data_IF_669411555914
#
_entry.id   IF_669411555914
#
_cell.length_a   1.000
_cell.length_b   1.000
_cell.length_c   1.000
_cell.angle_alpha   90.00
_cell.angle_beta   90.00
_cell.angle_gamma   90.00
#
_symmetry.space_group_name_H-M   'P 1'
#
loop_
_entity.id
_entity.type
_entity.pdbx_description
1 polymer ?
#
# COMPACT_ATOMS: atom_id res chain seq x y z
N UNK A 1 -32.46 -30.65 57.92
CA UNK A 1 -32.06 -29.77 57.05
C UNK A 1 -31.81 -30.17 55.64
N UNK A 2 -32.78 -29.31 54.79
CA UNK A 2 -32.77 -29.89 53.47
C UNK A 2 -32.04 -28.64 52.45
N UNK A 3 -30.48 -29.10 52.12
CA UNK A 3 -29.48 -27.73 51.96
C UNK A 3 -29.50 -28.65 49.98
N UNK A 4 -30.48 -27.58 49.19
CA UNK A 4 -30.75 -27.21 47.56
C UNK A 4 -29.03 -27.82 46.74
N UNK A 5 -29.84 -28.70 45.83
CA UNK A 5 -29.26 -28.78 44.55
C UNK A 5 -29.56 -28.00 43.72
N UNK A 6 -28.66 -27.08 43.09
CA UNK A 6 -28.53 -26.01 42.21
C UNK A 6 -27.99 -26.29 40.83
N UNK A 7 -29.02 -26.62 39.93
CA UNK A 7 -28.24 -26.87 38.27
C UNK A 7 -27.99 -25.67 37.98
N UNK A 8 -26.79 -25.49 37.60
CA UNK A 8 -26.88 -24.20 36.60
C UNK A 8 -26.80 -24.69 34.86
N UNK A 9 -27.84 -24.43 34.19
CA UNK A 9 -27.66 -24.58 32.52
C UNK A 9 -26.66 -23.45 32.37
N UNK A 10 -26.36 -24.13 31.27
CA UNK A 10 -24.93 -23.44 30.64
C UNK A 10 -25.67 -23.59 29.01
N UNK A 11 -26.23 -21.88 29.09
CA UNK A 11 -26.75 -21.44 27.85
C UNK A 11 -25.60 -20.56 26.93
N UNK A 12 -25.35 -21.14 26.32
CA UNK A 12 -24.28 -20.34 25.05
C UNK A 12 -24.98 -19.34 24.25
N UNK A 13 -24.95 -18.47 24.62
CA UNK A 13 -25.43 -17.22 23.53
C UNK A 13 -24.26 -16.81 22.55
N UNK A 14 -23.61 -17.62 22.07
CA UNK A 14 -22.21 -16.76 21.33
C UNK A 14 -23.26 -15.71 19.99
N UNK A 15 -23.79 -14.40 20.24
CA UNK A 15 -24.05 -13.57 18.72
C UNK A 15 -23.30 -13.34 18.46
N UNK A 16 -22.56 -14.15 17.67
CA UNK A 16 -21.54 -13.48 16.67
C UNK A 16 -22.43 -12.50 15.86
N UNK A 17 -22.26 -11.06 15.92
CA UNK A 17 -22.40 -9.93 15.05
C UNK A 17 -21.51 -10.24 13.89
N UNK A 18 -21.58 -10.65 13.40
CA UNK A 18 -21.22 -10.19 11.37
C UNK A 18 -22.25 -9.33 10.75
N UNK A 19 -21.69 -7.88 11.39
CA UNK A 19 -21.99 -6.82 10.56
C UNK A 19 -21.72 -6.73 9.35
N UNK A 20 -22.32 -6.33 8.63
CA UNK A 20 -21.78 -5.55 7.36
C UNK A 20 -20.15 -4.82 7.87
N UNK A 21 -19.54 -4.89 7.57
CA UNK A 21 -18.37 -4.49 7.57
C UNK A 21 -18.50 -3.37 6.65
N UNK A 22 -18.85 -2.03 6.92
CA UNK A 22 -19.17 -0.89 6.07
C UNK A 22 -17.87 -0.35 6.63
N UNK A 23 -17.30 0.79 5.37
CA UNK A 23 -16.46 1.67 5.27
C UNK A 23 -15.82 2.46 6.36
N UNK A 24 -16.94 2.20 7.05
CA UNK A 24 -16.85 2.91 8.67
C UNK A 24 -16.74 2.29 9.51
N UNK A 25 -16.57 1.13 9.21
CA UNK A 25 -15.64 0.39 10.42
C UNK A 25 -14.29 0.09 10.40
N UNK A 26 -13.51 0.61 9.92
CA UNK A 26 -12.02 0.89 9.44
C UNK A 26 -11.81 2.14 10.09
N UNK A 27 -10.85 1.79 11.10
CA UNK A 27 -10.41 2.88 11.98
C UNK A 27 -9.07 3.86 10.93
N UNK A 28 -9.51 4.50 10.61
CA UNK A 28 -8.37 5.65 9.70
C UNK A 28 -7.60 6.63 10.63
N UNK A 29 -6.87 6.39 10.20
CA UNK A 29 -6.07 7.70 11.25
C UNK A 29 -5.88 8.38 10.12
N UNK A 30 -5.64 10.16 10.70
CA UNK A 30 -5.41 11.06 10.19
C UNK A 30 -4.30 11.21 9.85
N UNK A 31 -3.23 11.01 11.17
CA UNK A 31 -1.91 11.50 11.03
C UNK A 31 -0.88 10.67 11.12
N UNK A 32 0.12 10.46 9.53
CA UNK A 32 0.82 9.67 9.30
C UNK A 32 1.74 9.21 10.43
N UNK A 33 2.25 10.11 11.06
CA UNK A 33 2.78 9.76 12.87
C UNK A 33 2.27 9.36 13.88
N UNK A 34 0.83 9.68 14.26
CA UNK A 34 0.41 8.43 15.26
C UNK A 34 0.31 7.38 14.71
N UNK A 35 -0.35 7.05 13.16
CA UNK A 35 -0.73 5.98 13.09
C UNK A 35 0.90 5.03 12.69
N UNK A 36 1.87 5.61 12.76
CA UNK A 36 3.26 5.09 12.93
C UNK A 36 3.48 4.29 14.04
N UNK A 37 3.53 5.33 15.04
CA UNK A 37 3.54 5.21 16.31
C UNK A 37 2.93 4.33 17.05
N UNK A 38 1.43 4.22 16.63
CA UNK A 38 0.53 3.26 17.01
C UNK A 38 0.77 2.13 16.52
N UNK A 39 1.22 1.95 15.05
CA UNK A 39 1.86 0.33 14.59
C UNK A 39 2.40 -0.17 15.49
N UNK A 40 3.47 0.86 15.44
CA UNK A 40 5.27 -0.05 16.55
C UNK A 40 4.07 -0.47 17.74
N UNK A 41 3.95 0.79 18.60
CA UNK A 41 3.12 -0.03 19.99
C UNK A 41 2.71 -1.49 19.66
N UNK A 42 1.79 -1.65 18.76
CA UNK A 42 0.80 -2.20 18.69
C UNK A 42 1.73 -3.68 17.46
N UNK A 43 2.46 -3.64 17.50
CA UNK A 43 3.82 -4.15 16.34
C UNK A 43 2.62 -4.87 14.95
N UNK A 44 1.99 -3.66 14.58
CA UNK A 44 1.09 -4.29 13.12
C UNK A 44 1.96 -2.89 12.35
N UNK A 45 1.43 -3.40 10.65
CA UNK A 45 2.31 -3.24 9.86
C UNK A 45 1.23 -1.98 9.49
N UNK A 46 2.04 -0.86 8.27
CA UNK A 46 1.27 0.62 8.78
C UNK A 46 1.08 -0.05 6.76
N UNK A 47 -0.30 0.30 6.55
CA UNK A 47 -0.92 0.61 5.05
C UNK A 47 -1.58 2.28 5.15
N UNK A 48 -0.68 2.47 4.22
CA UNK A 48 -0.96 4.38 3.47
C UNK A 48 -1.98 3.98 2.21
N UNK A 49 -2.68 4.53 2.19
CA UNK A 49 -3.83 4.75 1.27
C UNK A 49 -3.33 6.24 0.61
N UNK A 50 -3.23 6.59 -0.77
CA UNK A 50 -3.56 7.85 -1.13
C UNK A 50 -4.54 7.81 -2.42
N UNK A 51 -5.27 8.67 -2.06
CA UNK A 51 -6.35 8.93 -3.63
C UNK A 51 -6.86 10.52 -3.34
N UNK A 52 -7.41 10.89 -4.35
CA UNK A 52 -8.28 12.60 -3.99
C UNK A 52 -9.41 12.02 -3.81
N UNK A 53 -9.66 13.26 -2.68
CA UNK A 53 -11.53 13.62 -2.42
C UNK A 53 -11.76 12.05 -1.04
N UNK A 54 -13.09 12.33 -0.42
CA UNK A 54 -12.92 11.56 0.61
C UNK A 54 -13.11 10.07 0.77
N UNK A 55 -13.59 9.78 -0.26
CA UNK A 55 -13.25 8.35 -0.75
C UNK A 55 -12.27 7.30 -1.98
N UNK A 56 -11.57 8.33 -1.79
CA UNK A 56 -10.49 8.38 -3.29
C UNK A 56 -9.65 7.20 -3.04
N UNK A 57 -9.81 6.34 -1.43
CA UNK A 57 -9.25 4.83 -1.59
C UNK A 57 -9.66 3.82 -2.08
N UNK A 58 -11.04 4.37 -2.47
CA UNK A 58 -11.96 3.25 -3.35
C UNK A 58 -11.24 2.91 -4.77
N UNK A 59 -10.64 4.28 -5.43
CA UNK A 59 -10.11 4.46 -6.32
C UNK A 59 -9.15 3.52 -7.10
N UNK A 60 -8.10 3.03 -6.08
CA UNK A 60 -6.85 2.43 -6.01
C UNK A 60 -7.33 0.73 -6.30
N UNK A 61 -8.35 0.23 -6.13
CA UNK A 61 -8.62 -0.63 -6.51
C UNK A 61 -9.86 -0.55 -7.57
N UNK A 62 -9.24 -1.60 -9.12
CA UNK A 62 -9.90 -1.48 -10.30
C UNK A 62 -11.27 -1.64 -10.70
N UNK A 63 -11.78 -2.30 -9.24
CA UNK A 63 -13.35 -2.77 -9.05
C UNK A 63 -13.99 -1.79 -8.14
N UNK A 64 -13.34 -0.78 -8.14
CA UNK A 64 -14.07 0.46 -6.94
C UNK A 64 -14.38 0.46 -5.47
N UNK A 65 -14.57 -0.89 -5.40
CA UNK A 65 -14.70 -0.96 -3.79
C UNK A 65 -13.76 -2.51 -3.49
N UNK A 66 -13.60 -2.15 -1.83
CA UNK A 66 -12.66 -3.14 -1.66
C UNK A 66 -14.06 -4.59 -1.04
N UNK A 67 -13.54 -5.41 -0.85
CA UNK A 67 -14.06 -6.65 -0.59
C UNK A 67 -14.87 -7.36 0.98
N UNK A 68 -14.95 -7.46 1.04
CA UNK A 68 -15.29 -8.01 2.62
C UNK A 68 -13.72 -8.51 3.00
N UNK A 69 -13.09 -9.18 2.51
CA UNK A 69 -12.24 -9.97 2.62
C UNK A 69 -11.04 -8.98 3.14
N UNK A 70 -10.66 -7.82 2.22
CA UNK A 70 -9.41 -6.93 2.06
C UNK A 70 -9.77 -6.07 3.25
N UNK A 71 -11.68 -5.76 3.56
CA UNK A 71 -12.07 -5.17 4.87
C UNK A 71 -11.53 -5.89 6.23
N UNK A 72 -11.51 -7.23 6.53
CA UNK A 72 -10.91 -7.74 7.47
C UNK A 72 -9.48 -8.05 7.84
N UNK A 73 -9.22 -8.12 6.78
CA UNK A 73 -7.41 -8.27 6.65
C UNK A 73 -7.06 -7.05 7.02
N UNK A 74 -7.61 -6.00 6.41
CA UNK A 74 -6.84 -4.10 6.68
C UNK A 74 -7.68 -4.14 8.31
N UNK A 75 -8.92 -4.17 8.72
CA UNK A 75 -9.49 -3.95 10.17
C UNK A 75 -8.03 -5.07 11.13
N UNK A 76 -8.30 -6.15 10.79
CA UNK A 76 -7.27 -7.16 11.65
C UNK A 76 -5.90 -6.94 11.87
N UNK A 77 -5.14 -6.71 10.58
CA UNK A 77 -3.56 -6.93 10.75
C UNK A 77 -3.45 -5.92 10.52
N UNK A 78 -3.76 -4.49 9.75
CA UNK A 78 -3.01 -3.21 9.89
C UNK A 78 -3.08 -2.09 10.53
N UNK A 79 -2.56 -0.92 10.57
CA UNK A 79 -3.25 0.48 11.18
C UNK A 79 -2.61 1.32 9.99
N UNK A 80 -5.15 1.84 9.64
CA UNK A 80 -4.69 2.40 8.57
C UNK A 80 -4.43 3.56 7.95
N UNK A 81 -4.04 4.62 7.32
CA UNK A 81 -3.89 5.74 6.83
C UNK A 81 -4.19 6.00 5.45
N UNK A 82 -5.41 7.58 5.57
CA UNK A 82 -5.85 7.90 4.70
C UNK A 82 -5.20 9.31 4.28
N UNK A 83 -4.64 9.14 2.71
CA UNK A 83 -4.25 10.69 2.85
C UNK A 83 -4.65 11.04 1.25
N UNK A 84 -5.68 12.32 1.60
CA UNK A 84 -6.23 12.86 0.42
C UNK A 84 -5.05 13.68 -0.23
N UNK A 85 -5.13 13.41 -1.37
CA UNK A 85 -4.35 13.78 -2.76
C UNK A 85 -4.27 15.39 -2.61
N UNK A 86 -5.52 15.52 -2.40
CA UNK A 86 -6.39 17.32 -2.83
C UNK A 86 -5.97 18.10 -1.78
N UNK A 87 -5.73 17.86 -0.74
CA UNK A 87 -5.44 18.33 0.79
C UNK A 87 -3.63 18.88 0.71
N UNK A 88 -3.59 20.41 0.88
CA UNK A 88 -2.50 20.68 0.82
C UNK A 88 -1.02 20.13 1.75
N UNK A 89 -2.15 19.71 2.87
CA UNK A 89 -1.00 18.66 3.55
C UNK A 89 -0.18 17.63 3.78
N UNK A 90 -0.63 17.32 2.77
CA UNK A 90 -0.54 15.73 2.41
C UNK A 90 0.30 15.44 1.23
N UNK A 91 0.47 16.67 0.17
CA UNK A 91 1.01 17.03 -0.87
C UNK A 91 2.37 16.61 -0.55
N UNK A 92 3.22 17.04 0.60
CA UNK A 92 4.27 16.99 0.61
C UNK A 92 4.49 15.40 0.89
N UNK A 93 4.22 15.19 2.32
CA UNK A 93 4.23 13.30 2.17
C UNK A 93 3.92 12.80 1.28
N UNK A 94 3.13 12.63 0.49
CA UNK A 94 2.89 11.82 -0.98
C UNK A 94 3.95 11.69 -1.93
N UNK A 95 4.19 13.38 -1.87
CA UNK A 95 5.94 13.41 -2.68
C UNK A 95 6.50 12.46 -1.95
N UNK A 96 6.86 12.76 -1.11
CA UNK A 96 8.03 11.80 -0.08
C UNK A 96 7.91 10.53 0.02
N UNK A 97 6.93 9.99 -0.38
CA UNK A 97 6.49 8.60 -0.29
C UNK A 97 6.28 7.86 -1.75
N UNK A 98 6.57 8.88 -2.85
CA UNK A 98 6.87 8.46 -3.79
C UNK A 98 5.43 8.36 -5.08
N UNK A 99 4.61 8.51 -4.71
CA UNK A 99 3.05 8.50 -5.20
C UNK A 99 3.09 9.62 -6.05
N UNK A 100 3.31 9.04 -7.32
CA UNK A 100 3.15 10.68 -8.01
C UNK A 100 1.76 10.50 -8.82
N UNK A 101 0.94 9.24 -9.06
CA UNK A 101 -0.02 8.93 -10.08
C UNK A 101 -1.38 9.69 -9.17
N UNK A 102 -1.11 10.49 -8.02
CA UNK A 102 -1.83 10.63 -6.92
C UNK A 102 -3.35 9.60 -6.22
N UNK A 103 -2.55 8.43 -6.84
CA UNK A 103 -3.57 7.49 -6.36
C UNK A 103 -2.26 6.56 -6.12
N UNK A 104 -2.20 5.53 -5.18
CA UNK A 104 -1.29 4.68 -4.93
C UNK A 104 -1.85 4.01 -3.12
N UNK A 105 -0.36 2.98 -3.03
CA UNK A 105 -0.14 2.09 -2.02
C UNK A 105 0.68 2.11 -1.33
N UNK A 106 1.08 2.32 -0.19
CA UNK A 106 2.61 2.02 0.28
C UNK A 106 1.77 1.16 1.87
N UNK A 107 2.68 -0.34 1.75
CA UNK A 107 2.41 -1.04 3.07
C UNK A 107 3.74 -1.14 3.39
N UNK A 108 4.07 -0.52 5.00
CA UNK A 108 5.38 -0.31 5.62
C UNK A 108 5.75 -1.83 6.57
N UNK A 109 6.76 -1.93 7.03
CA UNK A 109 6.79 -3.20 7.97
C UNK A 109 6.34 -2.48 9.80
N UNK A 110 6.53 -3.78 10.36
CA UNK A 110 5.82 -3.12 11.80
C UNK A 110 6.68 -2.43 12.53
N UNK A 111 8.07 -2.40 11.84
CA UNK A 111 8.80 -1.18 12.70
C UNK A 111 8.50 0.13 12.25
N UNK A 112 7.40 0.36 11.18
CA UNK A 112 7.32 1.42 10.25
C UNK A 112 8.59 2.19 9.93
N UNK A 113 9.48 1.38 10.27
CA UNK A 113 10.97 1.94 9.46
C UNK A 113 11.51 1.57 7.98
N UNK A 114 10.88 0.61 7.28
CA UNK A 114 10.93 0.49 5.79
C UNK A 114 9.50 0.27 5.28
N UNK A 115 9.72 0.80 3.47
CA UNK A 115 8.61 0.27 3.28
C UNK A 115 8.80 -1.19 2.67
N UNK A 116 7.97 -1.71 2.98
CA UNK A 116 7.62 -3.45 2.29
C UNK A 116 7.27 -3.39 1.01
N UNK A 117 6.77 -2.75 0.44
CA UNK A 117 5.40 -2.31 -0.66
C UNK A 117 4.95 -0.98 -1.06
N UNK A 118 5.36 -0.93 -2.19
CA UNK A 118 5.26 0.24 -3.20
C UNK A 118 4.12 0.02 -3.88
N UNK A 119 3.40 0.86 -4.30
CA UNK A 119 2.36 0.42 -6.01
C UNK A 119 1.96 2.40 -6.06
N UNK A 120 2.04 2.52 -7.10
CA UNK A 120 1.82 3.95 -8.04
C UNK A 120 0.68 3.54 -9.12
N UNK A 121 -0.27 4.59 -8.67
CA UNK A 121 -1.75 3.56 -9.90
C UNK A 121 -2.70 2.71 -9.14
N UNK A 122 -3.29 1.86 -9.60
CA UNK A 122 -4.32 0.94 -9.28
C UNK A 122 -4.05 -0.67 -9.34
N UNK A 123 -4.52 -1.01 -8.37
CA UNK A 123 -3.84 -2.52 -8.16
C UNK A 123 -5.90 -3.38 -8.32
N UNK A 124 -5.56 -4.85 -9.34
CA UNK A 124 -6.80 -5.59 -9.15
C UNK A 124 -6.89 -6.17 -7.50
N UNK A 125 -8.13 -6.24 -6.94
CA UNK A 125 -8.45 -7.02 -6.20
C UNK A 125 -8.09 -7.97 -5.55
N UNK A 126 -7.42 -8.87 -6.55
CA UNK A 126 -6.66 -10.06 -6.24
C UNK A 126 -5.19 -9.97 -6.04
N UNK A 127 -4.46 -9.04 -6.62
CA UNK A 127 -3.23 -8.06 -6.11
C UNK A 127 -3.32 -7.98 -4.67
N UNK A 128 -4.41 -7.17 -4.52
CA UNK A 128 -4.14 -6.14 -3.57
C UNK A 128 -4.65 -7.14 -2.09
N UNK A 129 -5.16 -8.24 -2.31
CA UNK A 129 -5.55 -9.22 -1.15
C UNK A 129 -4.32 -9.68 -1.07
N UNK A 130 -3.37 -10.81 -1.93
CA UNK A 130 -2.26 -11.31 -2.02
C UNK A 130 -1.22 -10.68 -1.45
N UNK A 131 -0.99 -9.34 -1.86
CA UNK A 131 -0.12 -8.43 -1.17
C UNK A 131 -0.16 -8.71 0.27
N UNK A 132 -1.51 -8.20 0.48
CA UNK A 132 -2.28 -7.78 1.89
C UNK A 132 -1.97 -9.19 3.04
N UNK A 133 -2.68 -10.09 2.50
CA UNK A 133 -1.80 -11.63 3.07
C UNK A 133 -0.16 -11.91 3.17
N UNK A 134 0.72 -11.61 2.23
CA UNK A 134 2.04 -11.74 2.22
C UNK A 134 2.60 -10.83 3.24
N UNK A 135 2.53 -9.41 3.46
CA UNK A 135 2.98 -8.37 4.64
C UNK A 135 2.43 -8.17 5.72
N UNK A 136 1.17 -9.06 6.26
CA UNK A 136 0.36 -9.58 7.12
C UNK A 136 1.12 -10.96 8.13
N UNK A 137 1.93 -11.56 7.44
CA UNK A 137 2.67 -12.65 7.92
C UNK A 137 3.63 -12.20 8.71
N UNK A 138 3.69 -12.43 10.59
CA UNK A 138 4.03 -12.44 11.60
C UNK A 138 5.71 -12.62 11.14
N UNK A 139 5.88 -13.82 10.23
CA UNK A 139 7.12 -14.53 10.11
C UNK A 139 8.13 -13.32 8.96
N UNK A 140 7.17 -12.71 8.59
CA UNK A 140 7.84 -11.82 7.41
C UNK A 140 8.93 -10.76 7.75
N UNK A 141 9.99 -11.06 7.81
CA UNK A 141 11.35 -10.14 7.64
C UNK A 141 11.27 -9.43 6.62
N UNK A 142 10.98 -7.74 6.52
CA UNK A 142 11.03 -7.07 5.57
C UNK A 142 12.19 -6.83 5.75
N UNK A 143 13.43 -7.27 4.50
CA UNK A 143 14.17 -6.87 4.06
C UNK A 143 14.79 -5.93 3.13
N UNK A 144 13.71 -5.94 2.34
CA UNK A 144 13.94 -5.09 0.81
C UNK A 144 12.59 -4.44 0.79
N UNK A 145 12.32 -3.27 -0.12
CA UNK A 145 10.94 -3.02 -0.59
C UNK A 145 10.41 -3.59 -1.68
N UNK A 146 9.84 -4.45 -1.76
CA UNK A 146 9.38 -4.80 -3.09
C UNK A 146 8.45 -3.94 -3.69
N UNK A 147 9.11 -3.11 -4.72
CA UNK A 147 8.57 -2.61 -5.82
C UNK A 147 7.34 -3.01 -7.30
N UNK A 148 5.98 -3.06 -7.04
CA UNK A 148 5.69 -3.38 -8.76
C UNK A 148 5.70 -2.11 -9.56
N UNK A 149 6.79 -2.33 -9.98
CA UNK A 149 7.03 -1.21 -11.02
C UNK A 149 6.31 -1.72 -12.47
N UNK A 150 5.45 -0.89 -13.05
CA UNK A 150 4.69 -1.39 -14.38
C UNK A 150 5.73 -0.99 -15.40
N UNK A 151 6.05 -1.75 -15.54
CA UNK A 151 6.78 -1.59 -16.66
C UNK A 151 7.64 -0.57 -17.58
N UNK A 152 9.53 -0.42 -16.00
CA UNK A 152 10.08 -0.19 -16.74
C UNK A 152 10.95 -1.30 -17.85
N UNK A 153 11.12 -1.68 -18.86
CA UNK A 153 11.91 -1.86 -19.99
C UNK A 153 12.56 -1.21 -20.09
N UNK A 154 13.77 -1.54 -19.57
CA UNK A 154 15.15 -0.85 -19.83
C UNK A 154 15.84 -1.44 -20.90
N UNK A 155 14.96 -1.54 -22.21
CA UNK A 155 16.01 -2.71 -23.24
C UNK A 155 17.54 -1.68 -23.30
N UNK A 156 17.93 -2.64 -22.80
CA UNK A 156 19.38 -1.77 -22.84
C UNK A 156 20.38 -2.54 -24.32
N UNK A 157 20.03 -1.81 -25.48
CA UNK A 157 21.14 -2.69 -26.43
C UNK A 157 22.45 -2.90 -25.91
N UNK A 158 22.50 -4.59 -26.12
CA UNK A 158 23.96 -5.07 -25.97
C UNK A 158 24.90 -4.38 -26.69
N UNK A 159 25.84 -3.50 -26.19
CA UNK A 159 26.73 -2.82 -26.51
C UNK A 159 27.56 -3.53 -27.60
N UNK A 160 27.38 -4.08 -28.71
CA UNK A 160 28.17 -4.49 -29.57
C UNK A 160 29.16 -3.65 -30.49
N UNK A 161 30.24 -3.56 -29.81
CA UNK A 161 31.97 -3.33 -29.89
C UNK A 161 32.45 -3.19 -31.55
N UNK A 162 33.26 -2.40 -31.90
CA UNK A 162 34.16 -2.34 -33.24
C UNK A 162 33.58 -2.21 -34.42
N UNK A 163 33.91 -0.94 -34.74
CA UNK A 163 34.31 -1.32 -36.08
C UNK A 163 34.94 0.20 -36.07
N UNK A 164 37.02 0.01 -35.95
CA UNK A 164 37.44 1.24 -36.66
C UNK A 164 37.25 1.60 -38.16
N UNK A 165 37.86 2.37 -38.50
CA UNK A 165 37.53 3.07 -39.78
C UNK A 165 38.07 4.68 -39.96
N UNK A 166 39.21 5.09 -39.60
CA UNK A 166 39.61 5.91 -40.51
C UNK A 166 39.81 6.93 -41.32
N UNK A 167 39.17 7.90 -41.83
CA UNK A 167 39.40 8.15 -43.12
C UNK A 167 38.99 10.08 -43.27
N UNK A 168 39.80 10.75 -43.27
CA UNK A 168 40.00 12.12 -44.11
C UNK A 168 39.16 13.26 -43.45
N UNK A 169 39.30 14.25 -42.82
CA UNK A 169 39.33 15.53 -43.36
C UNK A 169 39.03 16.04 -44.72
N UNK A 170 39.11 17.63 -45.20
CA UNK A 170 38.86 18.63 -44.74
C UNK A 170 37.66 19.48 -45.32
N UNK A 171 37.53 20.80 -44.35
CA UNK A 171 37.27 22.27 -45.65
C UNK A 171 36.06 22.61 -46.22
N UNK A 172 35.82 23.38 -45.21
CA UNK A 172 35.10 25.59 -45.73
C UNK A 172 35.23 25.55 -47.46
N UNK A 173 33.80 25.80 -47.29
CA UNK A 173 33.20 26.64 -49.06
C UNK A 173 32.03 27.38 -47.96
N UNK A 174 31.69 28.81 -47.70
CA UNK A 174 31.69 29.50 -48.53
C UNK A 174 29.81 30.07 -48.88
N UNK A 175 29.50 31.20 -48.47
CA UNK A 175 28.83 31.85 -48.94
C UNK A 175 27.30 31.80 -49.59
N UNK A 176 26.17 32.65 -48.60
CA UNK A 176 25.19 33.45 -49.80
C UNK A 176 23.86 32.78 -49.70
N UNK A 177 22.54 33.15 -48.51
CA UNK A 177 21.98 34.58 -49.30
C UNK A 177 21.34 35.31 -47.43
#
# INVERSE_FOLDING_TARGET
MHTSVGFFAFAGLLTAFAGPVSAQDLAWKNSYLEARDHGQKVKKPLAVFVGAGAAGFQQIVQDGAFSSDIRKILAAEYTLVYLDADRADHKRLIGELGISSRKGLVLSDRAGDTQAFFHDGTLSEAELTSQLRHYADPALIVRSTSTTSSGRYSFYPPNGSYSSGTSASPSRSTRNC
#
